data_IF_959645377901
#
_entry.id   IF_959645377901
#
_cell.length_a   1.000
_cell.length_b   1.000
_cell.length_c   1.000
_cell.angle_alpha   90.00
_cell.angle_beta   90.00
_cell.angle_gamma   90.00
#
_symmetry.space_group_name_H-M   'P 1'
#
loop_
_entity.id
_entity.type
_entity.pdbx_description
1 polymer ?
#
# COMPACT_ATOMS: atom_id res chain seq x y z
N UNK A 1 -1.78 -32.18 -9.02
CA UNK A 1 -1.72 -31.43 -7.84
C UNK A 1 -0.51 -30.35 -8.42
N UNK A 2 -0.12 -29.40 -8.42
CA UNK A 2 1.11 -28.97 -8.18
C UNK A 2 1.94 -28.15 -7.09
N UNK A 3 2.63 -29.03 -6.52
CA UNK A 3 3.32 -28.93 -5.09
C UNK A 3 4.05 -27.22 -5.31
N UNK A 4 3.39 -26.62 -4.28
CA UNK A 4 4.38 -25.27 -4.10
C UNK A 4 5.32 -25.37 -3.62
N UNK A 5 6.27 -24.88 -4.36
CA UNK A 5 7.92 -25.04 -3.50
C UNK A 5 8.06 -23.98 -2.93
N UNK A 6 7.96 -24.00 -1.46
CA UNK A 6 8.17 -22.89 -0.55
C UNK A 6 9.75 -22.74 -0.53
N UNK A 7 10.20 -22.24 -1.42
CA UNK A 7 11.64 -21.77 -0.85
C UNK A 7 11.71 -21.05 0.14
N UNK A 8 12.25 -21.38 1.49
CA UNK A 8 13.04 -19.90 2.46
C UNK A 8 14.07 -19.58 1.81
N UNK A 9 13.86 -17.84 2.07
CA UNK A 9 14.91 -16.99 1.61
C UNK A 9 15.24 -16.96 3.19
N UNK A 10 16.33 -17.63 3.45
CA UNK A 10 17.22 -17.35 4.76
C UNK A 10 17.93 -16.25 4.52
N UNK A 11 17.90 -15.19 5.74
CA UNK A 11 18.95 -14.36 5.90
C UNK A 11 18.75 -12.93 4.87
N UNK A 12 17.90 -12.68 4.43
CA UNK A 12 17.60 -11.31 3.89
C UNK A 12 17.29 -10.30 5.08
N UNK A 13 18.47 -9.21 4.75
CA UNK A 13 18.10 -8.14 5.88
C UNK A 13 17.90 -7.19 4.11
N UNK A 14 16.42 -6.56 5.47
CA UNK A 14 15.53 -5.73 3.79
C UNK A 14 15.10 -4.63 5.18
N UNK A 15 15.98 -3.61 4.65
CA UNK A 15 16.16 -2.33 5.06
C UNK A 15 14.73 -1.37 4.80
N UNK A 16 13.28 -2.26 4.98
CA UNK A 16 11.93 -1.78 5.44
C UNK A 16 11.48 -2.22 6.24
N UNK A 17 10.58 -1.47 6.96
CA UNK A 17 9.04 -1.84 7.18
C UNK A 17 8.11 -2.95 6.56
N UNK A 18 8.20 -4.21 6.92
CA UNK A 18 6.72 -4.87 5.91
C UNK A 18 6.07 -4.99 6.63
N UNK A 19 4.90 -5.09 5.82
CA UNK A 19 3.34 -5.79 6.17
C UNK A 19 2.57 -5.01 5.51
N UNK A 20 1.43 -5.46 4.78
CA UNK A 20 0.84 -4.68 3.82
C UNK A 20 -0.71 -5.07 4.17
N UNK A 21 -1.20 -5.79 5.18
CA UNK A 21 -2.66 -6.34 5.70
C UNK A 21 -2.85 -5.74 6.53
N UNK A 22 -3.37 -4.04 6.75
CA UNK A 22 -3.38 -2.68 7.46
C UNK A 22 -4.68 -2.94 7.91
N UNK A 23 -5.32 -2.85 9.62
CA UNK A 23 -6.46 -2.35 9.72
C UNK A 23 -5.93 -1.64 11.25
N UNK A 24 -6.86 -0.43 11.93
CA UNK A 24 -6.23 0.36 13.22
C UNK A 24 -7.41 1.58 13.50
N UNK A 25 -6.96 2.33 13.98
CA UNK A 25 -7.45 3.48 14.72
C UNK A 25 -6.49 4.59 14.13
N UNK A 26 -7.20 5.67 13.89
CA UNK A 26 -6.70 6.96 13.34
C UNK A 26 -6.25 7.70 14.14
N UNK A 27 -5.09 7.74 14.87
CA UNK A 27 -3.84 8.46 15.58
C UNK A 27 -3.98 10.42 15.25
N UNK A 28 -3.84 10.62 14.13
CA UNK A 28 -3.29 12.22 13.60
C UNK A 28 -3.79 11.99 12.40
N UNK A 29 -4.61 13.31 11.67
CA UNK A 29 -4.67 13.71 10.85
C UNK A 29 -3.29 14.23 10.15
N UNK A 30 -3.30 14.67 8.93
CA UNK A 30 -2.37 15.40 8.16
C UNK A 30 -2.70 16.68 8.30
N UNK A 31 -1.82 17.85 7.83
CA UNK A 31 -2.34 19.03 7.76
C UNK A 31 -3.28 19.07 6.00
N UNK A 32 -2.76 18.54 5.09
CA UNK A 32 -3.79 18.99 3.77
C UNK A 32 -4.79 17.96 3.38
N UNK A 33 -4.90 16.95 4.62
CA UNK A 33 -6.26 16.11 4.91
C UNK A 33 -7.58 17.16 4.56
N UNK A 34 -8.22 17.44 3.49
CA UNK A 34 -9.49 18.18 3.51
C UNK A 34 -10.27 17.43 4.54
N UNK A 35 -11.29 18.81 4.80
CA UNK A 35 -12.06 18.39 6.03
C UNK A 35 -13.66 17.77 4.90
N UNK A 36 -13.13 17.27 3.40
CA UNK A 36 -14.69 16.93 2.77
C UNK A 36 -14.16 15.05 2.64
N UNK A 37 -13.42 14.73 3.73
CA UNK A 37 -12.76 13.16 3.67
C UNK A 37 -13.60 13.17 4.69
N UNK A 38 -14.64 12.13 4.97
CA UNK A 38 -15.52 12.01 6.23
C UNK A 38 -14.75 10.90 6.82
N UNK A 39 -13.17 11.25 7.34
CA UNK A 39 -12.13 10.81 8.03
C UNK A 39 -11.68 11.52 9.02
N UNK A 40 -11.57 11.39 10.15
CA UNK A 40 -10.82 11.65 11.19
C UNK A 40 -9.99 11.21 12.75
N UNK A 41 -9.87 11.63 13.35
CA UNK A 41 -9.28 10.64 15.07
C UNK A 41 -9.87 10.22 15.08
N UNK A 42 -9.32 8.89 15.66
CA UNK A 42 -10.58 7.53 16.47
C UNK A 42 -11.42 6.90 15.16
N UNK A 43 -11.12 6.97 14.26
CA UNK A 43 -12.64 6.27 13.28
C UNK A 43 -11.29 5.03 13.28
N UNK A 44 -11.87 3.69 12.99
CA UNK A 44 -11.67 2.52 12.61
C UNK A 44 -11.68 2.57 11.08
N UNK A 45 -10.24 2.17 10.54
CA UNK A 45 -9.83 1.99 8.91
C UNK A 45 -9.26 0.73 9.15
N UNK A 46 -9.62 0.25 7.33
CA UNK A 46 -9.02 -0.46 6.47
C UNK A 46 -7.80 0.17 5.31
N UNK A 47 -6.97 -0.30 5.16
CA UNK A 47 -5.97 0.48 4.12
C UNK A 47 -5.71 -0.15 2.84
N UNK A 48 -6.20 0.71 1.85
CA UNK A 48 -6.00 0.05 0.25
C UNK A 48 -4.20 0.44 -0.02
N UNK A 49 -3.74 -0.93 0.13
CA UNK A 49 -2.49 -0.65 -0.18
C UNK A 49 -1.57 -0.28 -1.52
N UNK A 50 -2.88 0.05 -2.61
CA UNK A 50 -2.06 -0.26 -3.62
C UNK A 50 -2.43 1.79 -4.18
N UNK A 51 -1.74 2.00 -4.15
CA UNK A 51 -1.21 3.71 -4.42
C UNK A 51 -1.14 4.32 -5.52
N UNK A 52 -2.43 4.63 -7.10
CA UNK A 52 -1.75 5.21 -8.04
C UNK A 52 -2.19 6.74 -7.89
N UNK A 53 -1.28 7.31 -8.49
CA UNK A 53 -0.62 8.59 -9.07
C UNK A 53 -1.15 9.35 -9.64
N UNK A 54 -2.57 9.21 -10.65
CA UNK A 54 -3.72 10.02 -11.17
C UNK A 54 -2.92 9.99 -12.60
N UNK A 55 -1.90 10.41 -13.02
CA UNK A 55 -1.75 11.01 -13.96
C UNK A 55 -1.78 9.88 -15.75
N UNK A 56 -1.82 8.63 -15.24
CA UNK A 56 -2.04 7.53 -16.03
C UNK A 56 -3.44 7.84 -16.81
N UNK A 57 -3.50 6.71 -17.99
CA UNK A 57 -4.88 6.11 -18.29
C UNK A 57 -5.52 5.70 -17.22
N UNK A 58 -5.21 4.51 -16.90
CA UNK A 58 -5.31 2.98 -15.93
C UNK A 58 -5.94 4.14 -14.78
N UNK A 59 -5.18 4.68 -13.65
CA UNK A 59 -5.54 6.03 -12.46
C UNK A 59 -6.72 6.89 -13.04
N UNK A 60 -6.75 7.60 -14.21
CA UNK A 60 -7.64 8.35 -14.53
C UNK A 60 -9.28 7.47 -14.62
N UNK A 61 -8.96 6.29 -15.21
CA UNK A 61 -10.02 5.56 -15.09
C UNK A 61 -10.57 5.22 -13.56
N UNK A 62 -10.16 5.00 -12.78
CA UNK A 62 -10.44 4.70 -11.64
C UNK A 62 -9.66 3.11 -11.08
N UNK A 63 -8.73 2.81 -11.98
CA UNK A 63 -8.42 1.36 -12.34
C UNK A 63 -7.08 1.98 -11.34
N UNK A 64 -6.87 2.05 -10.28
CA UNK A 64 -5.77 2.68 -9.53
C UNK A 64 -4.31 1.36 -9.58
N UNK A 65 -4.94 0.21 -9.06
CA UNK A 65 -3.90 -0.99 -9.11
C UNK A 65 -3.43 -1.16 -10.42
N UNK A 66 -3.79 -0.84 -11.99
CA UNK A 66 -3.43 -1.01 -12.50
C UNK A 66 -3.22 0.34 -13.31
N UNK A 67 -2.38 1.17 -12.78
CA UNK A 67 -1.21 2.30 -12.99
C UNK A 67 -0.36 1.99 -12.80
N UNK A 68 0.31 2.16 -14.17
CA UNK A 68 1.57 2.32 -14.62
C UNK A 68 3.02 2.79 -13.36
N UNK A 69 2.25 3.13 -12.45
CA UNK A 69 3.40 3.79 -11.34
C UNK A 69 2.63 3.64 -10.04
N UNK A 70 1.94 2.64 -9.80
CA UNK A 70 1.87 2.34 -8.42
C UNK A 70 2.89 2.12 -7.35
N UNK A 71 2.43 2.98 -6.03
CA UNK A 71 3.22 2.95 -5.15
C UNK A 71 2.60 1.59 -4.48
N UNK A 72 3.40 0.73 -3.43
CA UNK A 72 2.26 -0.12 -2.83
C UNK A 72 3.57 -0.36 -1.19
N UNK A 73 2.60 0.07 0.09
CA UNK A 73 2.54 0.16 1.42
C UNK A 73 3.10 -1.41 2.07
N UNK A 74 4.30 -1.54 2.73
CA UNK A 74 4.38 -2.63 3.35
C UNK A 74 4.94 -3.86 2.48
N UNK A 75 4.96 -3.58 1.07
CA UNK A 75 5.87 -4.39 0.47
C UNK A 75 7.76 -4.32 0.83
N UNK A 76 8.67 -4.94 0.82
CA UNK A 76 10.09 -4.76 0.82
C UNK A 76 9.99 -4.50 -0.52
N UNK A 77 10.82 -3.73 -0.79
CA UNK A 77 11.39 -3.49 -2.00
C UNK A 77 12.27 -4.57 -2.39
N UNK A 78 12.11 -5.89 -3.11
CA UNK A 78 12.84 -6.62 -3.39
C UNK A 78 12.92 -5.91 -4.95
N UNK A 79 14.20 -4.58 -5.34
CA UNK A 79 14.75 -4.58 -6.46
C UNK A 79 14.09 -3.64 -7.49
N UNK A 80 13.73 -2.81 -7.57
CA UNK A 80 13.57 -1.69 -8.54
C UNK A 80 14.70 -0.62 -8.33
N UNK A 81 15.67 -0.84 -9.00
CA UNK A 81 16.46 0.19 -9.66
C UNK A 81 15.65 0.84 -10.84
#
# INVERSE_FOLDING_TARGET
MRAAVYYRIKDIEIEAVIGHEITGVVEKMGPDVKDSEDIGKGDRVALGISIGFGKYKMCKRGFYNLCADTKVIGRAAFLRD
#
